data_IF_297608388190
#
_entry.id   IF_297608388190
#
_cell.length_a   1.000
_cell.length_b   1.000
_cell.length_c   1.000
_cell.angle_alpha   90.00
_cell.angle_beta   90.00
_cell.angle_gamma   90.00
#
_symmetry.space_group_name_H-M   'P 1'
#
loop_
_entity.id
_entity.type
_entity.pdbx_description
1 polymer ?
#
# COMPACT_ATOMS: atom_id res chain seq x y z
N UNK A 1 -20.38 17.71 7.96
CA UNK A 1 -20.12 16.49 8.99
C UNK A 1 -19.20 15.65 8.55
N UNK A 2 -18.72 14.52 9.26
CA UNK A 2 -18.05 13.62 9.28
C UNK A 2 -18.87 12.34 8.80
N UNK A 3 -18.93 11.63 7.65
CA UNK A 3 -19.68 10.16 7.94
C UNK A 3 -19.02 9.23 7.41
N UNK A 4 -19.07 8.17 7.84
CA UNK A 4 -18.03 6.98 7.40
C UNK A 4 -18.15 6.74 5.98
N UNK A 5 -20.02 6.97 5.15
CA UNK A 5 -19.82 6.66 3.68
C UNK A 5 -18.82 7.82 2.54
N UNK A 6 -18.86 9.28 3.27
CA UNK A 6 -18.05 9.90 2.29
C UNK A 6 -16.53 9.67 2.47
N UNK A 7 -15.98 8.51 3.52
CA UNK A 7 -14.74 8.43 3.79
C UNK A 7 -14.70 6.57 3.37
N UNK A 8 -15.53 6.60 2.33
CA UNK A 8 -15.47 5.24 1.70
C UNK A 8 -16.07 3.63 2.40
N UNK A 9 -16.91 4.05 3.56
CA UNK A 9 -17.29 2.87 4.18
C UNK A 9 -18.62 3.04 4.23
N UNK A 10 -19.27 1.87 3.04
CA UNK A 10 -20.24 1.92 2.70
C UNK A 10 -21.58 1.53 4.02
N UNK A 11 -22.96 1.81 3.85
CA UNK A 11 -23.52 1.27 4.77
C UNK A 11 -24.01 -0.70 4.95
N UNK A 12 -23.83 -0.71 3.44
CA UNK A 12 -24.30 -1.84 3.39
C UNK A 12 -23.20 -3.24 3.79
N UNK A 13 -22.21 -2.27 4.14
CA UNK A 13 -20.61 -3.46 5.12
C UNK A 13 -19.37 -3.51 4.56
N UNK A 14 -18.53 -3.58 4.96
CA UNK A 14 -17.06 -3.00 4.70
C UNK A 14 -16.89 -4.28 3.43
N UNK A 15 -16.05 -4.07 2.52
CA UNK A 15 -15.63 -4.79 1.60
C UNK A 15 -16.46 -6.12 1.65
N UNK A 16 -17.64 -6.18 0.80
CA UNK A 16 -18.32 -7.83 0.20
C UNK A 16 -17.86 -8.32 -0.51
N UNK A 17 -17.21 -7.31 -1.79
CA UNK A 17 -16.45 -8.51 -2.34
C UNK A 17 -14.97 -8.66 -2.30
N UNK A 18 -14.27 -8.72 -0.89
CA UNK A 18 -13.31 -9.27 -0.40
C UNK A 18 -11.91 -8.52 -1.44
N UNK A 19 -11.98 -7.25 -1.93
CA UNK A 19 -11.12 -6.78 -2.46
C UNK A 19 -9.90 -6.65 -1.89
N UNK A 20 -9.85 -6.53 -0.89
CA UNK A 20 -8.65 -6.42 -0.54
C UNK A 20 -7.85 -7.45 -0.10
N UNK A 21 -8.21 -8.98 -0.34
CA UNK A 21 -7.82 -10.19 0.38
C UNK A 21 -7.90 -10.90 -1.21
N UNK A 22 -7.87 -10.10 -2.65
CA UNK A 22 -8.10 -10.91 -3.75
C UNK A 22 -7.07 -10.44 -4.68
N UNK A 23 -7.23 -10.47 -5.79
CA UNK A 23 -6.18 -10.33 -6.91
C UNK A 23 -7.68 -10.63 -8.19
N UNK A 24 -6.90 -9.49 -9.24
CA UNK A 24 -7.81 -9.81 -10.72
C UNK A 24 -7.11 -10.75 -11.46
N UNK A 25 -5.45 -10.44 -10.77
CA UNK A 25 -4.62 -11.44 -11.80
C UNK A 25 -3.91 -12.74 -11.26
N UNK A 26 -4.14 -13.35 -10.46
CA UNK A 26 -3.52 -13.98 -9.48
C UNK A 26 -4.63 -14.45 -8.18
N UNK A 27 -4.58 -16.03 -8.12
CA UNK A 27 -4.98 -16.37 -7.14
C UNK A 27 -4.46 -15.95 -5.35
N UNK A 28 -5.48 -16.01 -4.50
CA UNK A 28 -5.41 -15.92 -3.20
C UNK A 28 -4.30 -15.74 -2.42
N UNK A 29 -3.88 -17.57 -3.24
CA UNK A 29 -2.64 -17.76 -2.54
C UNK A 29 -1.48 -17.84 -2.79
N UNK A 30 -1.36 -17.07 -4.38
CA UNK A 30 -0.24 -16.49 -5.23
C UNK A 30 0.20 -15.16 -4.26
N UNK A 31 -1.19 -14.13 -4.31
CA UNK A 31 -1.01 -13.32 -3.52
C UNK A 31 -0.51 -12.87 -1.90
N UNK A 32 -1.53 -14.25 -1.06
CA UNK A 32 -0.79 -14.36 0.20
C UNK A 32 0.66 -14.23 -0.03
N UNK A 33 1.20 -15.47 -0.72
CA UNK A 33 2.66 -15.10 -0.73
C UNK A 33 3.59 -14.24 -0.87
N UNK A 34 3.21 -13.79 -2.07
CA UNK A 34 4.09 -12.57 -2.93
C UNK A 34 3.93 -11.25 -1.34
N UNK A 35 2.70 -10.99 -0.66
CA UNK A 35 2.67 -10.11 0.32
C UNK A 35 3.47 -11.05 1.51
N UNK A 36 3.29 -12.00 1.81
CA UNK A 36 4.27 -12.55 3.13
C UNK A 36 5.97 -12.30 2.62
N UNK A 37 6.30 -12.50 1.39
CA UNK A 37 7.67 -12.95 1.12
C UNK A 37 8.19 -11.18 0.92
N UNK A 38 7.67 -10.04 0.36
CA UNK A 38 7.25 -8.90 0.73
C UNK A 38 7.60 -8.42 2.26
N UNK A 39 7.11 -8.58 3.39
CA UNK A 39 7.35 -8.25 4.40
C UNK A 39 8.08 -9.13 4.60
N UNK A 40 8.86 -10.20 5.05
CA UNK A 40 9.60 -10.70 4.99
C UNK A 40 11.49 -9.81 4.44
N UNK A 41 11.25 -9.19 3.85
CA UNK A 41 12.11 -8.67 2.86
C UNK A 41 12.48 -7.39 3.74
N UNK A 42 11.20 -6.67 4.09
CA UNK A 42 11.19 -5.58 4.60
C UNK A 42 11.82 -6.12 6.23
N UNK A 43 11.63 -6.79 7.17
CA UNK A 43 11.94 -7.16 8.21
C UNK A 43 13.19 -7.49 7.95
N UNK A 44 13.87 -8.41 7.46
CA UNK A 44 14.97 -9.18 6.85
C UNK A 44 16.31 -7.69 6.46
N UNK A 45 15.55 -6.81 5.69
CA UNK A 45 16.19 -5.99 5.44
C UNK A 45 17.04 -4.77 6.38
N UNK A 46 15.97 -4.28 7.54
CA UNK A 46 15.80 -3.76 8.99
C UNK A 46 16.77 -4.34 9.49
N UNK A 47 16.64 -5.84 9.80
CA UNK A 47 17.37 -6.29 10.79
C UNK A 47 18.66 -6.39 10.65
N UNK A 48 19.30 -6.85 9.37
CA UNK A 48 20.46 -6.82 8.55
C UNK A 48 21.19 -5.54 8.84
N UNK A 49 20.24 -4.46 8.13
CA UNK A 49 20.92 -3.38 8.13
C UNK A 49 20.87 -2.53 9.82
N UNK A 50 20.50 -2.75 10.38
CA UNK A 50 20.93 -2.39 12.09
C UNK A 50 22.03 -3.54 12.64
N UNK A 51 21.86 -4.70 12.30
CA UNK A 51 23.18 -5.52 13.02
C UNK A 51 24.57 -5.23 12.18
N UNK A 52 24.37 -4.81 10.80
CA UNK A 52 25.74 -4.18 10.31
C UNK A 52 26.73 -2.97 10.98
N UNK A 53 25.22 -1.77 10.74
CA UNK A 53 25.33 -0.72 11.66
C UNK A 53 26.01 -0.59 13.10
N UNK A 54 25.46 -2.09 14.07
CA UNK A 54 26.16 -2.18 15.52
C UNK A 54 27.28 -2.04 15.72
N UNK A 55 27.95 -2.83 14.36
CA UNK A 55 29.41 -2.92 14.07
C UNK A 55 30.37 -2.27 13.45
N UNK A 56 29.79 -1.56 12.64
CA UNK A 56 30.57 -0.75 11.37
C UNK A 56 29.65 0.15 10.90
N UNK A 57 30.24 1.21 10.24
CA UNK A 57 30.31 2.43 9.89
C UNK A 57 29.56 2.49 8.42
N UNK A 58 28.53 3.16 8.17
CA UNK A 58 28.56 3.29 7.10
C UNK A 58 28.32 4.89 6.22
N UNK A 59 28.78 5.44 4.76
CA UNK A 59 28.96 6.59 4.43
C UNK A 59 28.06 7.13 3.54
N UNK A 60 27.03 7.96 3.83
CA UNK A 60 26.10 8.45 2.54
C UNK A 60 26.27 9.46 2.04
N UNK A 61 26.74 9.73 1.22
CA UNK A 61 26.99 10.60 0.29
C UNK A 61 25.51 11.65 -0.05
N UNK A 62 24.91 12.38 0.33
CA UNK A 62 23.93 13.43 0.08
C UNK A 62 24.32 14.70 -0.43
N UNK A 63 22.91 15.25 -0.73
CA UNK A 63 23.10 16.50 -1.21
C UNK A 63 21.41 17.30 -1.44
N UNK A 64 21.47 18.32 -0.98
CA UNK A 64 19.76 18.59 -1.24
C UNK A 64 19.70 19.76 -2.07
N UNK A 65 18.34 20.19 -2.47
CA UNK A 65 17.94 21.26 -3.45
C UNK A 65 19.05 22.66 -2.96
N UNK A 66 19.90 23.24 -3.41
CA UNK A 66 20.54 24.50 -3.22
C UNK A 66 21.91 23.97 -1.93
N UNK A 67 22.04 23.05 -1.93
CA UNK A 67 22.88 22.35 -0.78
C UNK A 67 24.36 21.55 -1.04
N UNK A 68 25.49 21.78 -1.39
CA UNK A 68 26.18 20.97 -2.28
C UNK A 68 26.18 19.55 -1.19
N UNK A 69 27.31 18.95 -1.52
CA UNK A 69 27.04 17.64 -1.71
C UNK A 69 27.66 17.55 0.03
N UNK A 70 27.19 16.71 0.57
CA UNK A 70 27.96 16.46 2.20
C UNK A 70 27.69 14.55 2.58
N UNK A 71 28.53 14.60 3.26
CA UNK A 71 28.27 13.25 3.93
C UNK A 71 27.83 12.78 5.25
N UNK A 72 27.19 11.85 5.65
CA UNK A 72 26.49 11.67 6.87
C UNK A 72 27.19 10.10 7.27
N UNK A 73 27.52 10.05 8.59
CA UNK A 73 28.33 8.39 9.00
C UNK A 73 27.00 8.25 9.92
N UNK A 74 26.92 6.98 9.49
CA UNK A 74 25.84 6.33 10.31
C UNK A 74 26.88 5.18 10.73
N UNK A 75 26.01 4.69 12.50
CA UNK A 75 26.82 3.82 12.82
C UNK A 75 25.87 2.87 13.68
N UNK A 76 26.49 3.05 15.29
CA UNK A 76 25.29 2.24 15.64
C UNK A 76 24.19 3.11 16.56
N UNK A 77 24.69 4.67 16.36
CA UNK A 77 23.66 5.83 16.71
C UNK A 77 22.35 6.05 15.58
N UNK A 78 22.49 5.41 14.48
CA UNK A 78 21.87 5.60 14.07
C UNK A 78 20.60 4.94 13.24
N UNK A 79 20.97 3.78 14.55
CA UNK A 79 19.81 2.58 14.89
C UNK A 79 18.73 2.94 15.33
N UNK A 80 18.96 4.25 16.64
CA UNK A 80 18.10 4.82 17.48
C UNK A 80 17.52 6.19 16.85
N UNK A 81 18.15 6.58 15.71
CA UNK A 81 17.78 8.12 15.05
C UNK A 81 16.67 7.13 13.55
N UNK A 82 16.20 6.41 13.14
CA UNK A 82 16.01 5.70 12.46
C UNK A 82 14.63 5.94 12.08
N UNK A 83 14.01 5.81 13.38
CA UNK A 83 12.92 6.75 13.65
C UNK A 83 12.20 8.22 13.29
N UNK A 84 13.28 9.13 13.46
CA UNK A 84 13.03 10.10 12.63
C UNK A 84 13.44 10.22 11.24
N UNK A 85 13.16 9.43 10.55
CA UNK A 85 13.45 9.10 8.92
C UNK A 85 12.23 9.05 8.18
N UNK A 86 11.66 9.84 7.80
CA UNK A 86 10.70 8.81 7.08
C UNK A 86 10.49 7.50 6.43
N UNK A 87 11.26 7.75 5.32
CA UNK A 87 12.09 6.13 4.68
C UNK A 87 11.94 5.04 5.70
N UNK A 88 12.50 5.19 7.13
CA UNK A 88 12.24 4.11 8.07
C UNK A 88 10.90 3.65 8.09
N UNK A 89 10.09 5.07 8.50
CA UNK A 89 8.81 4.72 9.24
C UNK A 89 8.08 4.53 7.87
N UNK A 90 8.22 4.77 7.02
CA UNK A 90 7.28 4.12 5.53
C UNK A 90 7.66 2.72 5.90
N UNK A 91 8.90 2.29 5.38
CA UNK A 91 9.40 0.93 5.28
C UNK A 91 9.17 -0.20 6.52
N UNK A 92 9.13 0.20 7.34
CA UNK A 92 8.41 -0.38 8.67
C UNK A 92 7.15 -0.57 8.55
N UNK A 93 6.42 0.45 8.26
CA UNK A 93 5.09 0.47 7.56
C UNK A 93 4.87 -0.76 6.90
N UNK A 94 5.39 -0.48 5.49
CA UNK A 94 5.25 -1.36 4.78
C UNK A 94 5.88 -3.05 4.97
N UNK A 95 6.25 -3.43 5.80
CA UNK A 95 6.69 -4.45 6.36
C UNK A 95 5.26 -5.15 7.33
N UNK A 96 4.72 -4.02 7.95
CA UNK A 96 3.43 -4.57 9.22
C UNK A 96 2.20 -4.54 8.05
N UNK A 97 2.07 -3.64 7.10
CA UNK A 97 0.85 -3.81 6.01
C UNK A 97 0.95 -5.19 5.45
N UNK A 98 2.27 -5.49 4.58
CA UNK A 98 2.11 -6.65 4.16
C UNK A 98 1.96 -7.67 4.86
N UNK A 99 2.65 -7.77 6.48
CA UNK A 99 2.22 -8.83 6.95
C UNK A 99 1.23 -9.33 7.62
N UNK A 100 0.27 -7.94 7.85
CA UNK A 100 -1.31 -8.50 7.99
C UNK A 100 -2.03 -8.95 6.79
N UNK A 101 -1.65 -7.98 5.92
CA UNK A 101 -2.33 -8.49 4.94
C UNK A 101 -1.84 -9.52 4.24
N UNK A 102 -0.85 -10.25 4.05
CA UNK A 102 -0.82 -11.81 3.65
C UNK A 102 -1.73 -12.30 4.53
N UNK A 103 -1.47 -12.49 5.87
CA UNK A 103 -2.35 -13.29 6.93
C UNK A 103 -4.06 -13.15 6.48
N UNK A 104 -4.45 -11.96 6.25
CA UNK A 104 -5.87 -11.79 6.10
C UNK A 104 -6.30 -12.63 4.65
N UNK A 105 -4.98 -12.77 4.15
CA UNK A 105 -5.31 -13.09 2.57
C UNK A 105 -4.98 -14.82 2.36
N UNK A 106 -4.26 -15.16 3.61
CA UNK A 106 -4.08 -16.53 3.40
C UNK A 106 -5.78 -17.23 4.10
N UNK A 107 -6.09 -16.78 5.40
CA UNK A 107 -7.11 -16.96 5.75
C UNK A 107 -8.42 -16.83 4.34
N UNK A 108 -8.09 -15.93 3.91
CA UNK A 108 -9.26 -15.88 2.87
C UNK A 108 -9.13 -17.20 1.84
N UNK A 109 -7.77 -17.53 1.11
CA UNK A 109 -7.62 -18.70 0.70
C UNK A 109 -7.73 -19.62 1.00
N UNK A 110 -8.02 -19.90 2.49
CA UNK A 110 -8.38 -21.27 2.93
C UNK A 110 -9.34 -21.63 3.64
N UNK A 111 -10.27 -20.40 4.25
CA UNK A 111 -11.27 -20.33 4.79
C UNK A 111 -12.30 -19.92 3.91
N UNK A 112 -12.13 -19.00 3.34
CA UNK A 112 -13.08 -18.49 2.49
C UNK A 112 -13.69 -17.28 3.44
N UNK A 113 -12.85 -16.78 4.12
CA UNK A 113 -13.77 -15.82 5.27
C UNK A 113 -12.62 -14.59 5.41
N UNK A 114 -13.12 -13.79 5.77
CA UNK A 114 -12.22 -12.12 6.47
C UNK A 114 -13.09 -11.85 7.51
N UNK A 115 -11.88 -11.19 7.90
CA UNK A 115 -12.38 -10.68 9.42
C UNK A 115 -12.56 -9.07 9.44
N UNK A 116 -12.19 -8.60 8.18
CA UNK A 116 -12.83 -6.88 8.20
C UNK A 116 -14.16 -6.35 7.88
N UNK A 117 -15.12 -7.23 7.79
CA UNK A 117 -16.35 -7.12 7.82
C UNK A 117 -17.20 -7.21 9.36
N UNK A 118 -16.39 -7.50 9.60
CA UNK A 118 -16.80 -7.55 11.42
C UNK A 118 -16.19 -6.65 12.17
N UNK A 119 -15.53 -6.22 12.14
CA UNK A 119 -14.64 -5.12 12.48
C UNK A 119 -15.24 -3.93 13.28
N UNK A 120 -15.06 -2.99 13.94
CA UNK A 120 -15.89 -1.50 14.38
C UNK A 120 -15.34 -0.60 12.98
N UNK A 121 -16.50 0.02 12.53
CA UNK A 121 -16.47 1.03 11.52
C UNK A 121 -15.23 1.56 11.21
N UNK A 122 -14.54 2.05 12.84
CA UNK A 122 -13.15 2.71 13.05
C UNK A 122 -12.28 1.79 12.35
N UNK A 123 -12.12 0.89 12.70
CA UNK A 123 -10.82 0.12 11.96
C UNK A 123 -11.05 -0.19 10.63
N UNK A 124 -12.14 -0.06 10.11
CA UNK A 124 -12.48 -0.80 8.67
C UNK A 124 -11.85 0.86 8.41
N UNK A 125 -12.35 1.97 8.64
CA UNK A 125 -11.49 2.96 7.87
C UNK A 125 -10.31 3.23 8.11
N UNK A 126 -9.91 2.82 9.24
CA UNK A 126 -8.46 2.68 9.57
C UNK A 126 -7.23 1.80 8.55
N UNK A 127 -8.12 0.96 7.92
CA UNK A 127 -7.45 -0.35 7.37
C UNK A 127 -7.84 0.48 6.12
N UNK A 128 -8.59 1.34 5.50
CA UNK A 128 -9.03 1.59 3.93
C UNK A 128 -7.89 2.52 3.74
N UNK A 129 -7.42 3.64 5.09
CA UNK A 129 -7.19 4.37 4.86
C UNK A 129 -5.32 4.19 5.01
N UNK A 130 -4.74 3.25 5.98
CA UNK A 130 -3.63 2.45 5.47
C UNK A 130 -2.83 1.95 4.26
N UNK A 131 -3.84 1.38 3.54
CA UNK A 131 -4.08 0.80 2.38
C UNK A 131 -3.62 2.23 1.14
N UNK A 132 -4.64 3.38 1.21
CA UNK A 132 -3.88 4.79 0.61
C UNK A 132 -2.47 4.81 1.19
N UNK A 133 -2.24 5.33 2.05
CA UNK A 133 -0.96 5.51 2.83
C UNK A 133 0.30 4.80 2.21
N UNK A 134 0.48 3.48 2.35
CA UNK A 134 0.69 2.47 1.92
C UNK A 134 1.18 2.23 -0.07
N UNK A 135 0.09 2.56 -0.94
CA UNK A 135 0.17 2.94 -2.13
C UNK A 135 0.50 4.47 -2.47
N UNK A 136 0.64 5.17 -1.74
CA UNK A 136 1.00 6.51 -2.15
C UNK A 136 2.47 7.27 -1.53
N UNK A 137 2.48 7.09 -0.42
CA UNK A 137 3.43 7.49 0.58
C UNK A 137 5.27 7.00 0.14
N UNK A 138 5.29 5.78 -0.40
CA UNK A 138 6.25 5.13 -0.95
C UNK A 138 7.19 5.76 -1.94
N UNK A 139 6.70 6.37 -2.61
CA UNK A 139 6.61 6.72 -4.41
C UNK A 139 7.37 8.37 -3.29
N UNK A 140 6.93 9.03 -2.98
CA UNK A 140 7.31 10.40 -2.24
C UNK A 140 8.73 9.78 -1.88
N UNK A 141 9.31 8.63 -0.99
CA UNK A 141 10.30 8.12 -0.51
C UNK A 141 11.23 7.98 -1.84
N UNK A 142 11.13 7.55 -2.74
CA UNK A 142 11.89 6.81 -3.85
C UNK A 142 11.65 8.06 -4.37
N UNK A 143 11.06 9.14 -5.04
CA UNK A 143 11.46 10.30 -5.81
C UNK A 143 12.61 11.29 -4.85
N UNK A 144 11.85 11.49 -3.90
CA UNK A 144 12.84 12.66 -2.86
C UNK A 144 14.55 11.99 -2.51
N UNK A 145 14.41 10.62 -2.15
CA UNK A 145 16.05 10.48 -2.21
C UNK A 145 16.63 10.17 -3.89
N UNK A 146 16.69 10.23 -4.88
CA UNK A 146 16.72 9.24 -5.73
C UNK A 146 16.72 10.38 -7.10
N UNK A 147 15.49 11.48 -6.48
CA UNK A 147 15.47 13.13 -7.91
C UNK A 147 16.47 14.40 -6.45
N UNK A 148 16.52 14.07 -5.32
CA UNK A 148 17.05 15.30 -4.81
C UNK A 148 17.88 15.25 -4.01
N UNK A 149 18.09 14.16 -3.08
CA UNK A 149 18.99 13.57 -2.03
C UNK A 149 20.45 12.87 -2.77
N UNK A 150 20.37 12.04 -3.68
CA UNK A 150 21.16 11.12 -4.07
C UNK A 150 22.44 12.01 -3.78
N UNK A 151 23.62 12.09 -4.06
CA UNK A 151 24.74 11.90 -4.37
C UNK A 151 25.47 11.50 -5.17
N UNK A 152 25.45 10.53 -5.93
CA UNK A 152 25.87 9.57 -6.66
C UNK A 152 26.04 8.21 -6.10
N UNK A 153 26.53 7.40 -6.67
CA UNK A 153 26.31 5.44 -6.17
C UNK A 153 27.40 5.31 -5.63
N UNK A 154 27.32 4.88 -4.31
CA UNK A 154 28.25 4.78 -2.93
C UNK A 154 28.83 3.31 -3.20
N UNK A 155 30.62 3.77 -3.47
CA UNK A 155 31.39 2.62 -3.59
C UNK A 155 31.40 1.38 -2.80
N UNK A 156 30.67 1.40 -1.20
CA UNK A 156 30.08 0.26 -0.71
C UNK A 156 29.24 -0.63 -0.79
N UNK A 157 29.24 -2.13 -0.89
CA UNK A 157 28.12 -3.15 -1.56
C UNK A 157 27.31 -2.70 -0.34
N UNK A 158 27.52 -2.50 1.08
CA UNK A 158 26.40 -2.05 1.68
C UNK A 158 25.38 -1.04 2.00
N UNK A 159 26.15 -0.46 1.44
CA UNK A 159 25.76 1.49 1.08
C UNK A 159 24.76 1.26 -0.63
N UNK A 160 24.85 0.58 -1.19
CA UNK A 160 24.54 0.21 -2.67
C UNK A 160 23.59 -0.38 -2.20
N UNK A 161 23.12 -2.05 -1.54
CA UNK A 161 22.25 -2.55 -1.01
C UNK A 161 21.15 -1.83 -0.52
N UNK A 162 21.79 -1.20 0.26
CA UNK A 162 21.01 -0.63 1.63
C UNK A 162 20.13 0.38 0.79
N UNK A 163 20.54 1.46 0.43
CA UNK A 163 20.34 2.44 -0.67
C UNK A 163 18.81 1.77 -1.68
N UNK A 164 19.09 1.05 -2.64
CA UNK A 164 18.44 0.13 -3.37
C UNK A 164 16.98 -0.32 -2.67
N UNK A 165 17.65 -1.00 -1.40
CA UNK A 165 16.32 -1.56 -0.09
C UNK A 165 15.21 -0.16 -0.02
N UNK A 166 15.66 0.45 0.96
CA UNK A 166 15.06 1.36 2.12
C UNK A 166 14.67 2.42 1.09
N UNK A 167 15.06 2.56 0.01
CA UNK A 167 14.76 3.68 -0.99
C UNK A 167 14.15 3.77 -2.33
N UNK A 168 14.59 2.76 -2.86
CA UNK A 168 13.87 2.27 -4.28
C UNK A 168 12.82 1.49 -3.73
N UNK A 169 12.90 -0.22 -3.50
CA UNK A 169 12.04 -0.75 -3.11
C UNK A 169 11.02 -0.67 -2.61
N UNK A 170 10.91 0.84 -1.97
CA UNK A 170 9.30 1.16 -1.46
C UNK A 170 8.60 1.54 -2.60
N UNK A 171 9.09 2.31 -3.74
CA UNK A 171 8.23 2.23 -4.93
C UNK A 171 7.61 1.18 -5.41
N UNK A 172 8.56 -0.01 -5.33
CA UNK A 172 7.83 -1.31 -6.10
C UNK A 172 7.30 -1.49 -5.55
N UNK A 173 7.47 -1.98 -4.03
CA UNK A 173 6.08 -2.45 -2.86
C UNK A 173 4.81 -1.95 -2.75
N UNK A 174 4.92 -0.35 -3.22
CA UNK A 174 3.52 0.27 -3.05
C UNK A 174 3.17 -0.03 -5.03
N UNK A 175 3.71 -0.43 -5.95
CA UNK A 175 3.36 -0.56 -7.08
C UNK A 175 3.08 -2.12 -7.04
N UNK A 176 3.60 -3.07 -6.36
CA UNK A 176 3.17 -4.86 -6.74
C UNK A 176 1.28 -4.72 -5.71
N UNK A 177 1.57 -3.63 -4.68
CA UNK A 177 0.23 -3.49 -4.22
C UNK A 177 -0.96 -3.06 -5.16
N UNK A 178 -0.53 -1.64 -5.52
CA UNK A 178 -1.07 -0.98 -6.41
C UNK A 178 -2.11 -2.02 -7.49
N UNK A 179 -0.96 -2.62 -8.58
CA UNK A 179 -0.97 -3.68 -9.34
C UNK A 179 -1.94 -5.08 -8.79
N UNK A 180 -1.79 -5.87 -8.18
CA UNK A 180 -2.06 -7.10 -7.66
C UNK A 180 -3.02 -7.21 -7.26
N UNK A 181 -3.85 -6.09 -6.39
CA UNK A 181 -4.65 -6.27 -5.49
C UNK A 181 -6.24 -5.87 -5.99
N UNK A 182 -7.39 -6.30 -5.77
CA UNK A 182 -8.52 -6.23 -6.45
C UNK A 182 -9.37 -5.15 -5.51
N UNK A 183 -8.70 -4.27 -4.84
CA UNK A 183 -9.07 -3.35 -4.19
C UNK A 183 -9.48 -1.71 -5.21
N UNK A 184 -10.73 -1.05 -4.42
CA UNK A 184 -11.36 0.30 -4.88
C UNK A 184 -10.29 1.15 -4.98
N UNK A 185 -10.73 2.49 -6.27
CA UNK A 185 -10.03 3.32 -5.86
C UNK A 185 -9.99 4.26 -4.91
N UNK A 186 -8.85 4.63 -4.45
CA UNK A 186 -8.47 5.77 -2.91
C UNK A 186 -9.81 6.70 -2.79
N UNK A 187 -10.02 6.46 -1.86
CA UNK A 187 -11.43 7.92 -1.51
C UNK A 187 -10.82 9.04 -1.93
N UNK A 188 -11.31 10.09 -2.32
CA UNK A 188 -10.72 11.33 -2.61
C UNK A 188 -10.20 12.05 -0.81
N UNK A 189 -11.26 11.67 0.22
CA UNK A 189 -11.20 12.21 1.69
C UNK A 189 -9.90 12.05 1.89
N UNK A 190 -9.18 10.77 1.41
CA UNK A 190 -7.84 9.85 2.12
C UNK A 190 -6.64 11.00 2.16
N UNK A 191 -6.83 11.33 1.06
CA UNK A 191 -5.73 12.57 0.39
C UNK A 191 -5.50 13.68 1.73
N UNK A 192 -6.46 14.15 2.73
CA UNK A 192 -6.28 14.89 3.73
C UNK A 192 -5.76 14.32 4.69
N UNK A 193 -5.66 12.56 4.68
CA UNK A 193 -5.08 11.83 5.91
C UNK A 193 -3.60 11.63 5.62
N UNK A 194 -3.13 11.53 4.50
CA UNK A 194 -1.94 11.14 3.51
C UNK A 194 -1.02 12.50 3.95
N UNK A 195 -1.71 13.79 3.55
CA UNK A 195 -1.32 15.47 3.87
C UNK A 195 -0.98 15.34 5.23
N UNK A 196 -2.27 15.18 6.23
CA UNK A 196 -1.86 15.19 7.26
C UNK A 196 -0.68 14.40 8.13
N UNK A 197 -0.34 13.04 7.45
CA UNK A 197 0.63 12.55 8.17
C UNK A 197 2.14 12.74 7.30
N UNK A 198 1.98 13.79 6.29
CA UNK A 198 3.34 14.22 6.01
C UNK A 198 3.69 15.88 7.24
N UNK A 199 2.44 16.41 7.71
CA UNK A 199 2.56 17.29 8.56
C UNK A 199 2.75 16.89 9.93
N UNK A 200 2.54 16.03 10.71
CA UNK A 200 2.54 15.18 11.54
C UNK A 200 4.23 15.13 11.78
N UNK A 201 4.66 14.29 10.31
CA UNK A 201 5.96 14.12 9.88
C UNK A 201 6.96 15.11 10.53
N UNK A 202 6.61 16.01 9.47
CA UNK A 202 7.38 17.42 9.57
C UNK A 202 7.61 17.96 11.07
N UNK A 203 6.23 17.81 11.92
CA UNK A 203 6.87 18.23 13.13
C UNK A 203 7.68 16.76 13.97
N UNK A 204 7.57 15.57 13.80
CA UNK A 204 8.61 14.96 14.43
C UNK A 204 10.07 14.95 14.01
N UNK A 205 9.68 15.30 12.46
CA UNK A 205 11.38 15.89 12.37
C UNK A 205 11.95 17.04 12.83
N UNK A 206 11.40 17.87 13.57
CA UNK A 206 11.71 19.34 14.27
C UNK A 206 11.80 18.62 15.62
N UNK A 207 10.82 18.07 16.24
CA UNK A 207 11.10 17.74 17.20
C UNK A 207 12.19 16.59 17.78
N UNK A 208 12.67 15.94 16.19
CA UNK A 208 14.26 15.23 16.43
C UNK A 208 15.11 16.21 16.92
N UNK A 209 15.18 17.28 15.88
CA UNK A 209 16.28 18.48 16.41
C UNK A 209 16.44 18.93 17.65
N UNK A 210 15.18 19.18 17.84
CA UNK A 210 15.11 19.61 19.49
C UNK A 210 15.71 18.63 20.59
N UNK A 211 15.56 17.24 20.38
CA UNK A 211 15.37 16.11 20.94
C UNK A 211 16.96 15.60 20.86
N UNK A 212 17.71 15.65 19.37
CA UNK A 212 19.02 14.96 19.77
C UNK A 212 19.87 15.65 18.87
N UNK A 213 19.73 17.51 18.30
CA UNK A 213 20.64 18.45 17.97
C UNK A 213 20.64 18.03 17.01
N UNK A 214 19.77 17.49 15.30
CA UNK A 214 20.16 17.28 14.37
C UNK A 214 18.76 17.60 13.44
N UNK A 215 19.54 17.94 12.17
CA UNK A 215 17.86 18.33 11.63
C UNK A 215 18.26 16.68 10.22
N UNK A 216 16.78 16.24 10.05
CA UNK A 216 16.51 14.72 9.37
C UNK A 216 16.82 14.53 7.88
N UNK A 217 16.76 16.22 7.46
CA UNK A 217 17.14 16.89 6.17
C UNK A 217 17.67 18.06 6.38
N UNK A 218 18.74 18.52 5.80
CA UNK A 218 19.53 19.80 5.42
C UNK A 218 18.74 21.06 5.40
N UNK A 219 17.76 20.82 4.12
CA UNK A 219 16.70 21.60 3.55
C UNK A 219 15.84 22.31 4.66
N UNK A 220 15.83 21.55 5.80
CA UNK A 220 14.94 21.79 7.21
C UNK A 220 15.71 23.01 7.78
N UNK A 221 16.94 23.35 7.70
CA UNK A 221 18.13 24.32 8.75
C UNK A 221 17.27 26.03 8.30
N UNK A 222 17.28 26.25 9.35
CA UNK A 222 16.59 27.76 9.12
C UNK A 222 17.75 28.52 8.64
N UNK A 223 19.19 28.18 8.41
CA UNK A 223 20.41 28.56 8.93
C UNK A 223 20.69 28.71 6.78
N UNK A 224 19.93 27.80 6.33
CA UNK A 224 20.10 27.78 4.75
C UNK A 224 18.81 28.65 4.30
N UNK A 225 18.45 29.70 5.33
CA UNK A 225 17.32 30.46 4.87
C UNK A 225 15.74 30.26 4.61
N UNK A 226 14.71 30.97 5.15
CA UNK A 226 13.34 30.42 5.61
C UNK A 226 12.90 30.17 4.19
N UNK A 227 12.91 30.38 3.05
CA UNK A 227 12.58 30.40 1.65
C UNK A 227 12.92 28.88 0.94
N UNK A 228 13.93 28.26 1.43
CA UNK A 228 14.23 26.66 1.21
C UNK A 228 13.06 25.80 1.83
N UNK A 229 12.78 26.11 3.15
CA UNK A 229 11.87 25.10 3.90
C UNK A 229 10.34 25.40 3.77
N UNK A 230 9.93 26.51 3.17
CA UNK A 230 8.70 27.03 2.43
C UNK A 230 8.45 26.17 1.14
N UNK A 231 9.74 26.45 0.43
CA UNK A 231 9.55 25.84 -0.94
C UNK A 231 9.52 24.22 -1.18
N UNK A 232 9.91 23.85 -0.22
CA UNK A 232 10.04 22.47 0.41
C UNK A 232 9.04 21.65 0.98
N UNK A 233 8.62 22.15 1.84
CA UNK A 233 6.73 21.97 2.45
C UNK A 233 6.21 21.70 1.04
N UNK A 234 5.77 23.01 0.62
CA UNK A 234 5.26 23.18 -0.50
C UNK A 234 4.92 22.24 -1.71
N UNK A 235 6.32 22.16 -2.19
CA UNK A 235 7.16 21.42 -3.09
C UNK A 235 6.37 19.23 -2.88
N UNK A 236 6.93 19.04 -1.19
CA UNK A 236 6.52 18.07 -0.92
C UNK A 236 4.81 18.08 -1.04
N UNK A 237 3.96 18.47 -0.42
CA UNK A 237 2.59 18.78 -0.35
C UNK A 237 2.31 18.68 -1.81
N UNK A 238 2.52 19.47 -2.66
CA UNK A 238 1.94 19.42 -4.06
C UNK A 238 2.47 17.98 -4.77
N UNK A 239 3.54 17.21 -4.58
CA UNK A 239 4.41 16.00 -5.11
C UNK A 239 3.31 15.24 -4.75
N UNK A 240 3.30 15.02 -3.59
CA UNK A 240 1.97 14.01 -2.79
C UNK A 240 0.70 13.90 -3.63
N UNK A 241 -0.06 14.97 -3.60
CA UNK A 241 -1.52 15.19 -4.42
C UNK A 241 -1.35 14.66 -5.77
N UNK A 242 0.00 15.24 -6.64
CA UNK A 242 -0.12 14.41 -7.68
C UNK A 242 0.16 12.86 -7.55
N UNK A 243 0.98 12.32 -6.48
CA UNK A 243 1.01 11.39 -6.05
C UNK A 243 -0.04 9.85 -6.22
N UNK A 244 -0.72 10.35 -4.89
CA UNK A 244 -1.79 10.23 -4.76
C UNK A 244 -2.93 10.23 -6.20
N UNK A 245 -3.19 11.03 -7.03
CA UNK A 245 -3.37 11.09 -8.10
C UNK A 245 -3.61 10.09 -8.65
N UNK A 246 -2.02 10.07 -9.00
CA UNK A 246 -1.64 9.12 -10.03
C UNK A 246 -2.36 7.73 -9.52
N UNK A 247 -1.55 7.04 -7.67
CA UNK A 247 -2.05 5.59 -7.16
C UNK A 247 -4.06 5.85 -7.40
N UNK A 248 -4.51 6.50 -7.38
CA UNK A 248 -5.91 6.60 -7.54
C UNK A 248 -6.39 5.94 -8.90
N UNK A 249 -5.63 6.39 -9.67
CA UNK A 249 -6.36 6.38 -11.46
C UNK A 249 -5.36 5.33 -11.89
N UNK A 250 -4.21 4.95 -11.21
CA UNK A 250 -3.67 3.59 -11.40
C UNK A 250 -4.29 2.62 -11.23
N UNK A 251 -5.13 2.43 -10.00
CA UNK A 251 -5.80 1.40 -9.42
C UNK A 251 -7.14 1.56 -10.21
N UNK A 252 -7.88 2.67 -11.11
CA UNK A 252 -8.96 2.51 -12.03
C UNK A 252 -8.39 2.18 -12.61
N UNK A 253 -7.60 2.21 -13.58
CA UNK A 253 -7.09 1.71 -14.78
C UNK A 253 -6.56 0.63 -14.70
N UNK A 254 -6.21 -0.35 -13.33
CA UNK A 254 -6.41 -1.41 -13.20
C UNK A 254 -7.72 -2.74 -13.41
N UNK A 255 -8.75 -1.56 -12.89
CA UNK A 255 -9.77 -2.68 -12.74
C UNK A 255 -10.42 -2.53 -13.86
N UNK A 256 -10.38 -1.12 -14.40
CA UNK A 256 -11.03 -1.15 -16.34
C UNK A 256 -10.63 -2.33 -16.35
N UNK A 257 -8.93 -2.48 -16.83
CA UNK A 257 -7.88 -3.58 -17.43
C UNK A 257 -8.67 -5.00 -17.01
N UNK A 258 -8.93 -5.31 -15.78
CA UNK A 258 -9.23 -6.51 -15.27
C UNK A 258 -11.08 -6.65 -15.47
N UNK A 259 -11.72 -6.07 -15.49
CA UNK A 259 -13.11 -5.82 -16.21
C UNK A 259 -13.14 -6.54 -17.22
N UNK A 260 -12.53 -5.92 -18.34
CA UNK A 260 -12.85 -6.43 -19.64
C UNK A 260 -11.93 -7.30 -20.24
N UNK A 261 -10.49 -7.61 -19.46
CA UNK A 261 -10.18 -9.12 -19.60
C UNK A 261 -10.98 -10.21 -19.31
N UNK A 262 -12.22 -9.95 -18.17
CA UNK A 262 -13.13 -10.79 -17.70
C UNK A 262 -14.67 -11.48 -18.59
N UNK A 263 -14.58 -9.91 -18.94
CA UNK A 263 -15.69 -9.94 -20.23
C UNK A 263 -15.39 -10.94 -21.55
N UNK A 264 -13.99 -10.31 -21.62
CA UNK A 264 -13.73 -10.97 -22.70
C UNK A 264 -13.70 -12.60 -22.61
N UNK A 265 -12.93 -13.46 -21.68
CA UNK A 265 -13.01 -14.75 -21.02
C UNK A 265 -14.64 -15.10 -21.23
N UNK A 266 -15.63 -14.51 -20.53
CA UNK A 266 -16.96 -15.12 -20.30
C UNK A 266 -17.84 -15.28 -21.80
N UNK A 267 -17.17 -14.59 -22.43
CA UNK A 267 -17.79 -14.72 -24.04
C UNK A 267 -17.20 -15.56 -24.30
N UNK A 268 -15.95 -15.87 -24.51
CA UNK A 268 -15.07 -16.88 -25.42
C UNK A 268 -15.84 -18.21 -24.80
N UNK A 269 -16.27 -18.21 -23.21
CA UNK A 269 -16.61 -19.44 -22.53
C UNK A 269 -18.15 -19.75 -22.97
N UNK A 270 -19.15 -18.77 -23.07
CA UNK A 270 -20.72 -18.99 -23.58
C UNK A 270 -20.62 -19.46 -24.75
N UNK A 271 -19.33 -19.08 -25.82
CA UNK A 271 -19.73 -19.42 -27.27
C UNK A 271 -19.33 -20.73 -27.34
N UNK A 272 -18.37 -21.54 -26.56
CA UNK A 272 -17.87 -22.60 -26.33
C UNK A 272 -19.18 -23.32 -25.78
N UNK A 273 -19.90 -22.78 -24.76
CA UNK A 273 -20.75 -24.10 -24.19
C UNK A 273 -21.94 -23.78 -25.46
N UNK A 274 -22.13 -22.89 -26.27
CA UNK A 274 -23.50 -22.98 -27.17
C UNK A 274 -23.17 -24.27 -27.85
N UNK A 275 -21.84 -23.65 -28.63
CA UNK A 275 -21.38 -25.07 -29.87
C UNK A 275 -21.15 -26.32 -29.05
N UNK A 276 -20.97 -26.37 -27.97
CA UNK A 276 -21.08 -27.98 -27.49
C UNK A 276 -22.66 -28.40 -27.17
N UNK A 277 -23.27 -27.24 -26.84
CA UNK A 277 -24.62 -27.64 -26.86
C UNK A 277 -25.26 -27.67 -28.21
N UNK A 278 -25.27 -27.12 -29.04
CA UNK A 278 -25.84 -27.27 -30.67
C UNK A 278 -24.83 -28.63 -31.27
N UNK A 279 -23.81 -28.71 -31.03
CA UNK A 279 -22.67 -30.38 -31.60
C UNK A 279 -23.80 -31.39 -30.84
N UNK A 280 -24.47 -31.29 -29.09
CA UNK A 280 -24.89 -32.51 -28.66
C UNK A 280 -26.01 -32.54 -29.27
N UNK A 281 -26.98 -31.76 -29.72
CA UNK A 281 -28.14 -32.01 -31.06
C UNK A 281 -27.95 -33.11 -31.61
N UNK A 282 -26.80 -33.38 -32.38
CA UNK A 282 -26.70 -34.61 -33.20
C UNK A 282 -26.08 -35.63 -33.11
N UNK A 283 -25.59 -35.97 -31.63
CA UNK A 283 -24.77 -37.42 -31.23
C UNK A 283 -25.47 -37.48 -29.62
N UNK A 284 -25.97 -39.00 -29.60
CA UNK A 284 -26.88 -39.84 -28.42
C UNK A 284 -26.41 -39.09 -27.00
N UNK A 285 -27.43 -38.81 -26.58
CA UNK A 285 -27.65 -38.13 -25.13
C UNK A 285 -26.80 -38.74 -24.25
N UNK A 286 -25.66 -38.51 -23.46
CA UNK A 286 -25.73 -38.85 -22.28
C UNK A 286 -25.57 -37.38 -21.68
N UNK A 287 -26.82 -37.41 -20.87
CA UNK A 287 -27.04 -36.46 -19.47
C UNK A 287 -26.31 -36.36 -18.73
N UNK A 288 -25.03 -35.54 -18.69
CA UNK A 288 -24.22 -34.82 -17.58
C UNK A 288 -25.11 -33.81 -16.81
N UNK A 289 -25.61 -34.18 -15.52
CA UNK A 289 -26.28 -32.97 -14.74
C UNK A 289 -24.96 -31.64 -14.07
N UNK A 290 -25.26 -30.85 -15.20
CA UNK A 290 -24.42 -30.04 -14.53
C UNK A 290 -25.35 -29.24 -13.04
N UNK A 291 -25.38 -29.52 -11.97
CA UNK A 291 -25.44 -28.60 -10.77
C UNK A 291 -25.27 -27.20 -10.75
N UNK A 292 -25.93 -26.09 -11.36
CA UNK A 292 -26.10 -24.63 -10.95
C UNK A 292 -26.16 -24.57 -9.48
N UNK A 293 -25.30 -24.25 -8.82
CA UNK A 293 -24.82 -23.55 -7.85
C UNK A 293 -26.67 -22.59 -7.44
N UNK A 294 -27.05 -22.84 -6.61
CA UNK A 294 -28.18 -22.23 -6.28
C UNK A 294 -28.11 -20.66 -5.85
N UNK A 295 -28.92 -19.51 -6.31
CA UNK A 295 -28.56 -18.33 -5.75
C UNK A 295 -28.65 -18.77 -4.26
N UNK A 296 -27.83 -18.21 -3.67
CA UNK A 296 -28.59 -17.95 -1.68
C UNK A 296 -29.96 -16.55 -1.84
N UNK A 297 -30.71 -17.38 -1.53
CA UNK A 297 -32.21 -16.56 -1.69
C UNK A 297 -31.48 -15.78 -0.08
N UNK A 298 -31.94 -14.37 -0.40
CA UNK A 298 -31.54 -13.74 0.85
C UNK A 298 -32.65 -13.69 1.61
N UNK A 299 -33.13 -14.16 3.05
CA UNK A 299 -34.01 -14.14 3.47
C UNK A 299 -34.57 -13.10 4.07
N UNK A 300 -35.49 -12.43 3.07
CA UNK A 300 -36.41 -11.30 3.09
C UNK A 300 -37.11 -11.57 5.33
N UNK A 301 -36.17 -10.25 5.80
CA UNK A 301 -36.69 -10.48 7.11
C UNK A 301 -37.90 -10.00 7.50
N UNK A 302 -38.97 -11.40 7.77
CA UNK A 302 -40.24 -11.21 8.51
C UNK A 302 -40.37 -9.86 9.22
N UNK A 303 -41.27 -9.33 9.34
CA UNK A 303 -42.09 -8.02 9.73
C UNK A 303 -42.60 -8.87 11.06
N UNK A 304 -42.20 -8.72 12.35
CA UNK A 304 -42.57 -9.01 13.06
C UNK A 304 -43.44 -7.65 14.23
N UNK A 305 -44.28 -7.26 13.48
CA UNK A 305 -45.53 -6.08 14.94
C UNK A 305 -46.38 -6.87 15.32
N UNK A 306 -46.37 -6.65 16.49
CA UNK A 306 -47.82 -6.85 17.07
C UNK A 306 -48.16 -8.24 17.35
N UNK A 307 -48.38 -9.02 18.33
CA UNK A 307 -49.40 -9.28 19.38
C UNK A 307 -48.72 -8.63 21.11
N UNK A 308 -50.08 -8.49 21.47
CA UNK A 308 -50.24 -8.06 22.93
C UNK A 308 -50.44 -9.08 23.98
N UNK A 309 -49.53 -9.18 25.06
CA UNK A 309 -50.39 -8.78 26.70
C UNK A 309 -48.74 -8.26 27.61
#
# INVERSE_FOLDING_TARGET
MFTYKAWGIPNTGFDPSYSFVRSHFVSPVVLACIRALLSIYCFATIIISYSWLAHKTAVFKLKDVNIGSYSVQHSNAAIGQSFSFFTYLTFWSLGFYFMISSVHTFMYAFRKRTWLYNWPKALQLLHSMYYSTMTSLPFLVTIVFWGTMNSGWPPGRFEQWHNLSVHALNSVFAAAEITLSATEPLPWNHLSIVLGILSMYLGLAYLTQYAQGFYVYEWMNPAHGNVSIILHVLGYAGGMIVLFAIARYAIVLRNMLAGRIQESKDEILSEKLYQVSAGSENSWTTKIGVVKPTPMRVRKKADFDEYQV
#
